data_IF_350055154836
#
_entry.id   IF_350055154836
#
_cell.length_a   1.000
_cell.length_b   1.000
_cell.length_c   1.000
_cell.angle_alpha   90.00
_cell.angle_beta   90.00
_cell.angle_gamma   90.00
#
_symmetry.space_group_name_H-M   'P 1'
#
loop_
_entity.id
_entity.type
_entity.pdbx_description
1 polymer ?
#
# COMPACT_ATOMS: atom_id res chain seq x y z
N UNK A 1 -12.72 16.19 20.02
CA UNK A 1 -13.65 15.30 19.33
C UNK A 1 -13.61 15.52 17.86
N UNK A 2 -12.75 15.56 17.09
CA UNK A 2 -12.89 15.16 15.40
C UNK A 2 -13.17 14.83 14.76
N UNK A 3 -14.18 14.61 13.78
CA UNK A 3 -14.91 14.50 12.74
C UNK A 3 -14.47 12.67 12.54
N UNK A 4 -13.48 11.99 12.63
CA UNK A 4 -12.41 11.10 12.09
C UNK A 4 -13.49 9.73 13.19
N UNK A 5 -13.68 10.18 14.17
CA UNK A 5 -14.11 8.94 14.82
C UNK A 5 -15.89 8.37 14.14
N UNK A 6 -16.35 9.26 13.54
CA UNK A 6 -18.02 8.85 13.19
C UNK A 6 -17.68 8.26 11.73
N UNK A 7 -16.50 7.72 11.20
CA UNK A 7 -16.68 7.11 9.93
C UNK A 7 -15.60 5.60 9.68
N UNK A 8 -15.04 5.52 10.82
CA UNK A 8 -14.36 3.72 10.95
C UNK A 8 -15.22 3.34 11.07
N UNK A 9 -14.82 2.11 10.16
CA UNK A 9 -16.11 1.06 9.75
C UNK A 9 -17.07 1.00 8.85
N UNK A 10 -17.26 2.02 8.25
CA UNK A 10 -18.31 2.46 7.64
C UNK A 10 -17.76 2.58 6.06
N UNK A 11 -18.80 1.09 4.98
CA UNK A 11 -18.14 0.73 3.75
C UNK A 11 -18.98 2.54 2.90
N UNK A 12 -17.69 2.23 2.29
CA UNK A 12 -18.12 3.75 0.63
C UNK A 12 -17.96 3.22 -0.50
N UNK A 13 -18.35 3.52 -1.20
CA UNK A 13 -17.95 2.85 -2.57
C UNK A 13 -16.35 3.57 -3.49
N UNK A 14 -15.61 2.52 -3.60
CA UNK A 14 -14.41 2.79 -4.06
C UNK A 14 -14.26 3.70 -5.54
N UNK A 15 -15.62 4.15 -6.47
CA UNK A 15 -15.23 4.76 -7.25
C UNK A 15 -15.64 6.47 -6.90
N UNK A 16 -15.80 6.66 -5.47
CA UNK A 16 -16.00 8.11 -5.14
C UNK A 16 -14.84 8.16 -4.25
N UNK A 17 -13.65 7.82 -4.19
CA UNK A 17 -12.21 7.99 -3.82
C UNK A 17 -11.57 8.32 -4.87
N UNK A 18 -12.66 8.62 -6.59
CA UNK A 18 -11.70 9.63 -7.51
C UNK A 18 -11.56 10.75 -7.07
N UNK A 19 -12.27 11.62 -6.30
CA UNK A 19 -12.81 12.42 -5.37
C UNK A 19 -11.68 12.72 -4.40
N UNK A 20 -11.07 13.12 -4.23
CA UNK A 20 -10.17 13.28 -2.64
C UNK A 20 -10.80 13.10 -1.55
N UNK A 21 -10.46 12.06 -0.60
CA UNK A 21 -10.83 12.27 0.53
C UNK A 21 -9.65 12.00 1.98
N UNK A 22 -9.60 13.18 2.63
CA UNK A 22 -9.00 14.06 3.65
C UNK A 22 -8.81 12.45 4.67
N UNK A 23 -9.30 11.64 4.60
CA UNK A 23 -9.64 10.63 5.60
C UNK A 23 -8.70 9.74 5.33
N UNK A 24 -8.30 9.67 4.11
CA UNK A 24 -7.17 8.09 3.22
C UNK A 24 -6.11 8.77 3.16
N UNK A 25 -5.95 10.38 3.20
CA UNK A 25 -4.82 10.63 2.40
C UNK A 25 -4.04 11.27 3.88
N UNK A 26 -3.06 10.00 3.83
CA UNK A 26 -1.88 9.74 4.41
C UNK A 26 -2.00 9.66 5.97
N UNK A 27 -1.30 8.20 6.88
CA UNK A 27 -0.29 8.09 6.37
C UNK A 27 0.94 8.23 6.75
N UNK A 28 1.06 8.90 8.79
CA UNK A 28 2.18 9.09 9.54
C UNK A 28 2.28 8.17 10.71
N UNK A 29 3.09 7.81 11.23
CA UNK A 29 3.62 6.83 12.18
C UNK A 29 2.98 7.95 13.38
N UNK A 30 2.66 7.45 14.35
CA UNK A 30 1.88 7.97 15.75
C UNK A 30 3.40 8.97 16.22
N UNK A 31 2.89 9.97 16.82
CA UNK A 31 3.75 11.03 17.36
C UNK A 31 4.53 10.39 18.48
N UNK A 32 3.99 9.30 19.48
CA UNK A 32 5.07 8.76 20.12
C UNK A 32 6.18 7.97 19.26
N UNK A 33 5.75 6.77 18.15
CA UNK A 33 6.76 6.38 17.20
C UNK A 33 7.70 7.28 16.62
N UNK A 34 7.19 8.48 16.35
CA UNK A 34 8.18 9.54 15.30
C UNK A 34 8.85 10.24 16.52
N UNK A 35 8.75 10.79 17.49
CA UNK A 35 9.33 11.21 18.81
C UNK A 35 10.84 10.19 19.32
N UNK A 36 10.24 9.03 19.42
CA UNK A 36 11.18 7.67 20.02
C UNK A 36 12.29 7.66 18.62
N UNK A 37 11.87 7.34 17.45
CA UNK A 37 12.41 6.76 16.33
C UNK A 37 12.82 7.79 15.45
N UNK A 38 12.72 8.93 14.70
CA UNK A 38 12.72 9.69 13.46
C UNK A 38 11.95 11.41 14.41
N UNK A 39 13.23 11.53 15.25
CA UNK A 39 12.50 13.12 15.78
C UNK A 39 12.91 14.24 15.00
N UNK A 40 13.87 14.08 13.92
CA UNK A 40 13.61 14.63 12.68
C UNK A 40 12.45 14.91 12.16
N UNK A 41 11.17 14.06 11.74
CA UNK A 41 10.55 13.63 11.01
C UNK A 41 9.49 14.66 11.27
N UNK A 42 9.31 14.58 13.35
CA UNK A 42 8.64 14.86 14.05
C UNK A 42 8.19 16.69 14.18
N UNK A 43 9.22 17.31 14.20
CA UNK A 43 9.38 18.65 13.85
C UNK A 43 8.96 18.95 12.58
N UNK A 44 8.57 18.29 11.57
CA UNK A 44 8.01 19.23 10.72
C UNK A 44 6.13 19.14 10.91
N UNK A 45 5.88 18.56 11.74
CA UNK A 45 3.99 18.52 11.64
C UNK A 45 3.35 18.11 11.62
N UNK A 46 4.20 16.55 10.96
CA UNK A 46 3.55 15.68 10.28
C UNK A 46 2.75 14.61 11.64
N UNK A 47 1.30 14.68 11.01
CA UNK A 47 1.29 13.39 12.12
C UNK A 47 -0.68 13.23 12.04
N UNK A 48 -0.67 12.07 10.95
CA UNK A 48 -2.02 11.25 10.67
C UNK A 48 -2.22 9.87 11.20
N UNK A 49 -3.24 9.63 11.56
CA UNK A 49 -3.97 8.08 11.44
C UNK A 49 -5.73 8.63 11.17
N UNK A 50 -6.36 7.64 10.56
CA UNK A 50 -6.12 6.20 10.71
C UNK A 50 -5.66 5.18 9.37
N UNK A 51 -5.30 3.99 9.89
CA UNK A 51 -4.73 2.77 8.78
C UNK A 51 -5.86 2.11 9.34
N UNK A 52 -6.60 1.18 8.27
CA UNK A 52 -6.36 0.53 6.88
C UNK A 52 -7.48 0.62 6.16
N UNK A 53 -7.94 0.73 4.58
CA UNK A 53 -8.88 0.92 3.75
C UNK A 53 -8.40 -0.97 3.58
N UNK A 54 -9.91 -1.55 4.05
CA UNK A 54 -10.60 -2.92 3.81
C UNK A 54 -10.77 -2.75 2.60
N UNK A 55 -10.98 -3.50 1.90
CA UNK A 55 -11.59 -3.43 0.40
C UNK A 55 -12.79 -4.65 0.10
N UNK A 56 -13.68 -4.58 -0.42
CA UNK A 56 -14.21 -5.53 -0.66
C UNK A 56 -14.97 -5.55 -2.19
N UNK A 57 -15.72 -6.48 -2.21
CA UNK A 57 -16.67 -6.07 -3.29
C UNK A 57 -18.06 -6.94 -3.22
N UNK A 58 -19.30 -5.99 -3.14
CA UNK A 58 -20.42 -6.32 -2.67
C UNK A 58 -21.37 -6.21 -3.88
N UNK A 59 -22.38 -7.33 -3.96
CA UNK A 59 -23.43 -7.32 -5.22
C UNK A 59 -22.57 -6.44 -6.68
N UNK A 60 -21.28 -7.13 -7.23
CA UNK A 60 -20.54 -6.02 -7.72
C UNK A 60 -19.97 -4.77 -8.09
N UNK A 61 -20.21 -4.13 -6.85
CA UNK A 61 -19.95 -3.02 -6.56
C UNK A 61 -18.35 -2.92 -5.30
N UNK A 62 -17.24 -2.29 -5.84
CA UNK A 62 -16.15 -2.44 -5.00
C UNK A 62 -16.03 -1.04 -3.52
N UNK A 63 -15.90 -1.54 -2.63
CA UNK A 63 -16.37 -0.41 -1.58
C UNK A 63 -15.34 -0.93 -1.00
N UNK A 64 -14.79 0.16 -0.05
CA UNK A 64 -13.91 0.56 1.09
C UNK A 64 -14.51 1.03 2.61
N UNK A 65 -13.95 0.93 3.44
CA UNK A 65 -13.96 1.21 4.89
C UNK A 65 -12.28 1.31 5.43
N UNK A 66 -12.75 2.07 6.38
CA UNK A 66 -11.28 2.13 7.27
C UNK A 66 -11.67 1.37 8.73
N UNK A 67 -10.60 0.07 8.71
CA UNK A 67 -10.64 -0.10 9.43
C UNK A 67 -9.75 0.49 11.16
N UNK A 68 -10.04 -0.17 12.24
CA UNK A 68 -9.47 0.13 13.33
C UNK A 68 -8.34 -0.63 13.81
N UNK A 69 -6.88 0.46 13.64
CA UNK A 69 -5.52 -0.11 13.46
C UNK A 69 -5.54 -1.49 15.42
N UNK A 70 -5.51 -2.83 15.12
CA UNK A 70 -4.79 -3.14 15.66
C UNK A 70 -3.10 -2.60 16.00
N UNK A 71 -2.80 -2.06 17.22
CA UNK A 71 -1.38 -1.92 17.48
C UNK A 71 -0.89 -3.10 17.70
N UNK A 72 0.05 -3.52 17.81
CA UNK A 72 0.73 -4.77 18.75
C UNK A 72 1.21 -3.97 19.65
N UNK A 73 1.38 -5.02 20.62
CA UNK A 73 2.12 -4.48 22.18
C UNK A 73 3.38 -4.02 21.93
N UNK A 74 3.76 -3.21 23.24
CA UNK A 74 4.81 -2.86 22.96
C UNK A 74 5.85 -3.98 22.69
N UNK A 75 5.45 -5.14 23.53
CA UNK A 75 6.56 -6.12 23.65
C UNK A 75 5.96 -7.32 22.35
N UNK A 76 5.08 -7.00 21.32
CA UNK A 76 5.10 -7.75 20.30
C UNK A 76 6.74 -7.66 19.83
N UNK A 77 6.89 -9.44 19.40
CA UNK A 77 8.25 -9.10 18.45
C UNK A 77 8.21 -8.63 17.45
N UNK A 78 9.53 -7.83 16.85
CA UNK A 78 9.37 -7.38 16.07
C UNK A 78 9.73 -8.46 14.76
N UNK A 79 8.71 -9.38 14.02
CA UNK A 79 8.77 -10.77 13.43
C UNK A 79 9.41 -9.41 11.82
N UNK A 80 10.87 -9.68 11.78
CA UNK A 80 11.38 -9.58 10.83
C UNK A 80 11.82 -10.63 9.57
N UNK A 81 10.01 -11.15 9.86
CA UNK A 81 10.05 -12.45 9.15
C UNK A 81 10.00 -11.77 7.72
N UNK A 82 10.96 -12.85 7.38
CA UNK A 82 10.67 -12.95 5.64
C UNK A 82 9.10 -13.57 5.32
N UNK A 83 8.56 -12.37 4.67
CA UNK A 83 7.51 -12.79 3.62
C UNK A 83 7.18 -13.31 2.73
N UNK A 84 6.40 -14.83 2.48
CA UNK A 84 6.90 -15.30 1.30
C UNK A 84 5.50 -15.28 0.22
N UNK A 85 5.77 -14.99 -0.69
CA UNK A 85 4.63 -14.56 -1.62
C UNK A 85 4.91 -15.97 -2.42
N UNK A 86 3.54 -16.55 -2.68
CA UNK A 86 3.43 -17.91 -3.20
C UNK A 86 2.84 -17.57 -4.35
N UNK A 87 3.15 -17.71 -5.79
CA UNK A 87 2.57 -17.02 -7.03
C UNK A 87 2.85 -18.06 -8.35
N UNK A 88 2.72 -18.22 -9.26
CA UNK A 88 2.29 -18.85 -10.34
C UNK A 88 3.49 -19.60 -11.04
N UNK A 89 4.71 -18.66 -10.67
CA UNK A 89 6.06 -18.86 -11.41
C UNK A 89 7.23 -18.55 -10.18
N UNK A 90 6.83 -18.69 -9.05
CA UNK A 90 7.54 -19.61 -8.28
C UNK A 90 7.33 -18.45 -6.73
N UNK A 91 7.98 -18.76 -5.77
CA UNK A 91 7.64 -17.70 -4.08
C UNK A 91 8.54 -16.62 -4.68
N UNK A 92 8.20 -15.26 -4.15
CA UNK A 92 8.57 -14.36 -4.10
C UNK A 92 8.71 -13.85 -2.55
N UNK A 93 10.11 -13.29 -2.25
CA UNK A 93 10.35 -13.40 -0.86
C UNK A 93 10.50 -11.74 -0.77
N UNK A 94 10.11 -11.23 0.23
CA UNK A 94 10.05 -9.76 0.84
C UNK A 94 10.51 -10.37 1.91
N UNK A 95 11.61 -9.10 2.32
CA UNK A 95 12.71 -8.88 4.25
C UNK A 95 11.23 -8.25 4.75
N UNK A 96 11.15 -8.45 6.24
CA UNK A 96 10.50 -7.75 6.51
C UNK A 96 8.79 -6.59 6.45
N UNK A 97 8.39 -7.42 5.05
CA UNK A 97 7.27 -6.74 4.64
C UNK A 97 7.14 -5.15 3.81
N UNK A 98 8.34 -4.93 3.68
CA UNK A 98 8.96 -3.80 2.85
C UNK A 98 9.31 -2.57 3.94
N UNK A 99 9.36 -3.24 5.22
CA UNK A 99 9.25 -1.96 6.14
C UNK A 99 10.86 -1.48 6.59
N UNK A 100 12.23 -2.49 6.15
CA UNK A 100 13.13 -1.64 6.86
C UNK A 100 14.24 -2.00 5.67
N UNK A 101 13.89 -1.31 4.38
CA UNK A 101 14.39 -1.74 3.08
C UNK A 101 15.12 -3.21 2.46
N UNK A 102 14.94 -3.34 1.42
CA UNK A 102 15.53 -4.84 1.41
C UNK A 102 15.43 -5.39 -0.20
N UNK A 103 15.47 -6.13 -0.35
CA UNK A 103 15.36 -6.45 -1.66
C UNK A 103 14.24 -7.78 -1.97
N UNK A 104 13.26 -7.79 -3.02
CA UNK A 104 12.21 -9.21 -3.40
C UNK A 104 13.22 -9.54 -4.09
N UNK A 105 13.26 -11.07 -3.83
CA UNK A 105 14.05 -12.45 -4.51
C UNK A 105 13.08 -13.07 -5.22
N UNK A 106 13.04 -12.71 -6.36
CA UNK A 106 12.40 -13.82 -7.52
C UNK A 106 12.60 -14.76 -7.84
N UNK A 107 11.87 -15.87 -8.76
CA UNK A 107 12.67 -17.08 -9.44
C UNK A 107 13.45 -16.24 -10.27
N UNK A 108 13.31 -15.04 -11.33
CA UNK A 108 14.31 -14.75 -12.17
C UNK A 108 15.66 -13.90 -11.29
N UNK A 109 15.09 -13.53 -10.67
CA UNK A 109 16.76 -13.10 -9.83
C UNK A 109 16.36 -11.46 -8.08
N UNK A 110 16.66 -11.38 -7.91
CA UNK A 110 16.84 -10.47 -6.80
C UNK A 110 16.72 -8.71 -7.56
N UNK A 111 16.06 -7.98 -7.18
CA UNK A 111 15.38 -6.46 -7.08
C UNK A 111 15.34 -5.59 -5.99
N UNK A 112 16.23 -4.71 -5.36
CA UNK A 112 16.05 -3.90 -4.89
C UNK A 112 14.35 -3.43 -4.44
N UNK A 113 13.84 -2.67 -3.16
CA UNK A 113 13.10 -1.99 -2.85
C UNK A 113 12.61 -2.43 -1.85
N UNK A 114 11.58 -1.79 -1.38
CA UNK A 114 10.49 -2.03 0.21
C UNK A 114 9.31 -2.34 -0.47
N UNK A 115 9.17 -3.50 -1.04
CA UNK A 115 7.88 -4.54 -1.13
C UNK A 115 7.13 -4.86 -0.25
N UNK A 116 6.06 -4.28 0.18
CA UNK A 116 5.17 -4.31 0.71
C UNK A 116 4.07 -5.47 0.24
N UNK A 117 3.83 -5.83 -0.96
CA UNK A 117 2.40 -6.35 -1.59
C UNK A 117 3.35 -7.10 -3.04
N UNK A 118 2.64 -8.36 -2.90
CA UNK A 118 2.75 -9.21 -4.06
C UNK A 118 1.85 -9.65 -4.60
N UNK A 119 0.92 -9.86 -6.05
CA UNK A 119 -0.07 -10.34 -6.15
C UNK A 119 -0.15 -10.83 -7.75
N UNK A 120 -1.12 -11.83 -7.88
CA UNK A 120 -1.18 -12.08 -9.02
C UNK A 120 -2.45 -11.82 -10.22
N UNK A 121 -2.32 -11.34 -11.10
CA UNK A 121 -3.60 -11.31 -12.29
C UNK A 121 -3.44 -11.40 -13.48
N UNK A 122 -4.11 -12.02 -14.41
CA UNK A 122 -3.85 -12.32 -15.86
C UNK A 122 -2.71 -13.56 -15.68
N UNK A 123 -1.99 -13.34 -16.56
CA UNK A 123 -0.85 -14.16 -16.73
C UNK A 123 0.61 -13.24 -16.36
N UNK A 124 0.03 -12.20 -15.02
CA UNK A 124 1.68 -11.64 -14.55
C UNK A 124 1.61 -11.65 -13.14
N UNK A 125 2.51 -11.38 -12.83
CA UNK A 125 2.51 -11.43 -10.87
C UNK A 125 3.38 -9.74 -10.85
N UNK A 126 2.53 -8.75 -9.64
CA UNK A 126 2.55 -7.78 -9.93
C UNK A 126 3.64 -7.60 -8.63
N UNK A 127 4.26 -6.86 -8.09
CA UNK A 127 4.94 -6.24 -6.81
C UNK A 127 4.81 -4.51 -6.37
N UNK A 128 4.23 -3.87 -5.28
CA UNK A 128 4.05 -2.93 -5.01
C UNK A 128 5.14 -2.33 -4.01
N UNK A 129 6.22 -1.70 -4.78
CA UNK A 129 7.65 -1.21 -3.77
C UNK A 129 7.02 -0.14 -3.10
N UNK A 130 6.71 0.30 -1.63
CA UNK A 130 5.98 1.63 -1.02
C UNK A 130 7.35 2.04 0.53
N UNK A 131 7.30 3.28 0.40
CA UNK A 131 8.17 4.03 1.67
C UNK A 131 7.22 4.44 2.93
N UNK A 132 5.81 4.11 2.31
CA UNK A 132 4.87 4.83 3.38
C UNK A 132 5.23 4.37 4.79
N UNK A 133 5.91 3.40 5.40
CA UNK A 133 6.50 2.90 6.49
C UNK A 133 7.61 3.43 6.80
N UNK A 134 8.48 4.24 5.99
CA UNK A 134 9.59 5.66 6.63
C UNK A 134 8.88 6.93 6.53
N UNK A 135 7.16 7.28 6.40
CA UNK A 135 6.88 8.46 6.47
C UNK A 135 6.96 9.01 5.46
N UNK A 136 7.37 8.39 4.10
CA UNK A 136 7.42 8.76 2.91
C UNK A 136 6.60 7.98 2.01
N UNK A 137 5.97 9.23 1.09
CA UNK A 137 5.13 9.13 0.49
C UNK A 137 5.56 8.54 -1.09
N UNK A 138 5.93 7.72 -1.12
CA UNK A 138 6.90 7.17 -2.71
C UNK A 138 6.05 5.54 -2.64
N UNK A 139 5.66 5.47 -3.87
CA UNK A 139 4.99 4.33 -4.23
C UNK A 139 5.69 3.88 -5.80
N UNK A 140 5.85 2.64 -6.09
CA UNK A 140 6.27 2.37 -7.40
C UNK A 140 5.41 0.93 -7.04
N UNK A 141 4.79 0.30 -8.37
CA UNK A 141 4.26 -0.80 -8.96
C UNK A 141 4.90 -1.53 -10.00
N UNK A 142 5.20 -2.67 -10.30
CA UNK A 142 5.88 -3.74 -11.15
C UNK A 142 5.14 -4.84 -11.24
N UNK A 143 5.10 -4.82 -12.58
CA UNK A 143 4.68 -6.27 -13.46
C UNK A 143 6.17 -7.20 -13.71
N UNK A 144 5.71 -8.36 -13.32
CA UNK A 144 6.29 -9.58 -13.83
C UNK A 144 6.27 -10.87 -14.94
N UNK A 145 6.72 -11.15 -16.04
CA UNK A 145 5.85 -12.42 -17.14
C UNK A 145 6.69 -12.89 -16.74
N UNK A 146 6.22 -14.08 -17.39
CA UNK A 146 6.00 -15.56 -16.81
C UNK A 146 7.91 -16.09 -16.94
N UNK A 147 8.47 -15.07 -17.20
CA UNK A 147 9.98 -15.45 -17.58
C UNK A 147 10.29 -14.94 -16.78
N UNK A 148 9.67 -14.21 -15.19
CA UNK A 148 10.46 -13.09 -14.39
C UNK A 148 10.89 -11.92 -14.89
N UNK A 149 10.73 -11.59 -15.98
CA UNK A 149 11.12 -10.53 -16.20
C UNK A 149 9.95 -9.35 -16.13
N UNK A 150 10.88 -8.18 -15.22
CA UNK A 150 9.95 -6.68 -14.67
C UNK A 150 9.87 -5.71 -15.38
N UNK A 151 8.59 -5.16 -15.08
CA UNK A 151 8.44 -3.81 -15.62
C UNK A 151 7.98 -3.02 -14.81
N UNK A 152 8.48 -1.61 -14.49
CA UNK A 152 8.34 -0.38 -13.56
C UNK A 152 6.44 0.14 -14.44
N UNK A 153 5.23 -0.46 -14.08
CA UNK A 153 4.14 0.12 -14.65
C UNK A 153 3.81 1.47 -14.08
N UNK A 154 3.96 2.05 -12.52
CA UNK A 154 3.34 3.22 -11.91
C UNK A 154 4.83 3.50 -10.96
N UNK A 155 5.14 4.77 -10.79
CA UNK A 155 5.50 5.43 -9.53
C UNK A 155 5.04 6.68 -9.71
N UNK A 156 5.36 7.22 -8.43
CA UNK A 156 4.55 8.38 -8.06
C UNK A 156 5.40 8.84 -6.46
N UNK A 157 6.14 9.68 -6.71
CA UNK A 157 7.12 9.91 -5.19
C UNK A 157 6.10 11.02 -4.28
N UNK A 158 5.12 11.14 -4.56
CA UNK A 158 3.94 12.07 -3.15
C UNK A 158 2.82 10.93 -2.86
N UNK A 159 2.77 9.68 -3.12
CA UNK A 159 1.76 9.13 -3.05
C UNK A 159 2.22 7.79 -1.88
N UNK A 160 0.91 7.04 -1.51
CA UNK A 160 1.73 6.12 -0.59
C UNK A 160 0.88 5.15 -0.74
N UNK A 161 0.96 3.71 -0.58
CA UNK A 161 0.33 2.51 -1.02
C UNK A 161 -0.81 2.44 0.18
N UNK A 162 -1.85 2.58 -0.10
CA UNK A 162 -2.91 2.15 1.10
C UNK A 162 -3.35 0.75 0.99
N UNK A 163 -3.76 0.09 0.06
CA UNK A 163 -4.59 -0.95 -0.21
C UNK A 163 -5.14 -1.49 -1.40
N UNK A 164 -5.22 -2.37 -1.47
CA UNK A 164 -5.10 -3.64 -2.87
C UNK A 164 -6.68 -4.55 -2.76
N UNK A 165 -7.08 -4.55 -3.77
CA UNK A 165 -7.80 -5.49 -4.13
C UNK A 165 -8.25 -5.92 -5.30
N UNK A 166 -8.13 -7.35 -5.45
CA UNK A 166 -8.09 -8.35 -6.74
C UNK A 166 -9.14 -9.09 -6.87
N UNK A 167 -9.63 -9.00 -8.11
CA UNK A 167 -10.47 -9.70 -8.80
C UNK A 167 -10.17 -10.62 -9.82
N UNK A 168 -10.98 -11.47 -10.59
CA UNK A 168 -10.26 -12.54 -11.60
C UNK A 168 -10.07 -11.63 -12.53
N UNK A 169 -10.67 -10.57 -13.00
CA UNK A 169 -10.29 -9.88 -14.50
C UNK A 169 -9.56 -8.24 -13.82
N UNK A 170 -9.48 -8.04 -12.96
CA UNK A 170 -9.14 -6.78 -12.55
C UNK A 170 -8.29 -6.33 -10.89
N UNK A 171 -7.44 -5.51 -10.86
CA UNK A 171 -6.72 -5.12 -9.85
C UNK A 171 -6.85 -3.73 -9.46
N UNK A 172 -6.84 -3.26 -8.58
CA UNK A 172 -7.19 -1.82 -8.00
C UNK A 172 -6.22 -1.76 -6.70
N UNK A 173 -5.43 -0.46 -7.13
CA UNK A 173 -4.25 -0.42 -5.71
C UNK A 173 -5.21 0.93 -5.94
N UNK A 174 -5.05 1.36 -4.03
CA UNK A 174 -5.74 2.03 -3.45
C UNK A 174 -4.19 3.41 -3.23
N UNK A 175 -4.24 4.29 -3.82
CA UNK A 175 -2.59 5.17 -3.73
C UNK A 175 -3.19 6.60 -3.18
N UNK A 176 -2.57 7.00 -1.49
CA UNK A 176 -3.00 8.89 -1.46
C UNK A 176 -1.74 9.43 -0.72
N UNK A 177 -2.25 10.59 -0.76
CA UNK A 177 -0.83 11.29 -0.11
C UNK A 177 -1.44 12.85 -0.36
N UNK A 178 -0.22 13.72 -0.72
CA UNK A 178 0.00 14.73 -0.27
C UNK A 178 0.23 15.55 -2.04
N UNK A 179 -0.20 16.52 -2.33
CA UNK A 179 0.70 17.48 -3.49
C UNK A 179 0.90 18.35 -3.17
N UNK A 180 1.81 19.15 -2.32
CA UNK A 180 1.95 19.99 -2.03
C UNK A 180 0.82 20.54 -0.80
N UNK A 181 -0.25 21.27 -0.09
CA UNK A 181 -1.15 21.24 0.87
C UNK A 181 -2.18 20.72 0.28
N UNK A 182 -2.32 19.96 -0.45
CA UNK A 182 -3.50 19.64 -1.13
C UNK A 182 -3.37 17.83 -0.96
N UNK A 183 -4.39 17.05 -0.31
CA UNK A 183 -4.59 15.79 -0.62
C UNK A 183 -4.81 15.35 -1.84
N UNK A 184 -4.53 14.43 -1.85
CA UNK A 184 -4.64 13.68 -3.03
C UNK A 184 -4.88 11.95 -3.11
N UNK A 185 -5.50 11.36 -3.94
CA UNK A 185 -5.85 10.39 -3.77
C UNK A 185 -6.08 9.79 -4.75
N UNK A 186 -5.80 8.86 -5.26
CA UNK A 186 -5.65 7.67 -7.01
C UNK A 186 -6.28 6.46 -6.43
N UNK A 187 -7.19 5.86 -7.45
CA UNK A 187 -7.39 4.23 -7.73
C UNK A 187 -6.62 3.88 -8.81
N UNK A 188 -5.42 3.79 -9.00
CA UNK A 188 -4.96 2.96 -9.96
C UNK A 188 -5.92 1.12 -10.82
N UNK A 189 -6.31 0.96 -11.77
CA UNK A 189 -7.23 0.35 -12.10
C UNK A 189 -5.52 -0.87 -12.77
N UNK A 190 -6.07 -2.18 -12.58
CA UNK A 190 -4.93 -3.33 -13.90
C UNK A 190 -5.99 -4.10 -14.31
N UNK A 191 -6.07 -4.13 -15.33
CA UNK A 191 -7.05 -5.61 -16.07
C UNK A 191 -6.43 -6.36 -16.08
N UNK A 192 -6.77 -7.77 -16.80
CA UNK A 192 -6.06 -8.60 -16.31
C UNK A 192 -4.87 -9.13 -18.06
N UNK A 193 -5.49 -7.87 -18.89
CA UNK A 193 -3.92 -8.33 -20.06
C UNK A 193 -3.18 -7.03 -19.40
N UNK A 194 -3.15 -6.37 -18.36
CA UNK A 194 -1.89 -5.24 -18.25
C UNK A 194 -2.06 -4.09 -18.24
N UNK A 195 -3.17 -3.62 -18.85
CA UNK A 195 -3.51 -2.12 -19.33
C UNK A 195 -3.90 -1.59 -18.19
N UNK A 196 -3.18 -0.25 -18.37
CA UNK A 196 -3.35 0.55 -16.64
C UNK A 196 -4.49 1.83 -16.75
N UNK A 197 -5.54 2.26 -15.91
CA UNK A 197 -6.27 3.28 -16.20
C UNK A 197 -6.45 3.55 -14.83
#
# INVERSE_FOLDING_TARGET
MSAVDGNINKWQKLNELRKTDPRISGGYYTTEFLETYRPDFYSEGYSFFPEFVEVAEINGEIICRLEETDIPDEDAPFDSDECVFKTSVGNFVSRGHGEFGGALETPGGEIYGNFCDVFELGDRVYAVDSLSHLGLASTTAYSFDRDCKYHKIFSDENLSFKARYVTGERAYLLLSGRVGENPKSILLEISENGDMT
#
